data_IF_747946835592
#
_entry.id   IF_747946835592
#
_cell.length_a   1.000
_cell.length_b   1.000
_cell.length_c   1.000
_cell.angle_alpha   90.00
_cell.angle_beta   90.00
_cell.angle_gamma   90.00
#
_symmetry.space_group_name_H-M   'P 1'
#
loop_
_entity.id
_entity.type
_entity.pdbx_description
1 polymer ?
#
# COMPACT_ATOMS: atom_id res chain seq x y z
N UNK A 1 -14.09 9.54 1.52
CA UNK A 1 -14.46 7.94 1.84
C UNK A 1 -14.09 7.75 2.99
N UNK A 2 -14.74 7.08 4.20
CA UNK A 2 -13.66 6.17 4.82
C UNK A 2 -14.12 4.66 4.67
N UNK A 3 -12.59 4.24 5.28
CA UNK A 3 -13.49 2.60 5.37
C UNK A 3 -12.55 1.99 6.91
N UNK A 4 -13.78 1.85 7.92
CA UNK A 4 -13.66 1.38 9.25
C UNK A 4 -13.37 0.17 9.76
N UNK A 5 -12.13 -0.29 10.01
CA UNK A 5 -11.47 -1.29 10.41
C UNK A 5 -12.17 -1.73 11.90
N UNK A 6 -10.73 -2.53 12.63
CA UNK A 6 -11.49 -2.87 13.99
C UNK A 6 -10.43 -1.83 14.89
N UNK A 7 -9.24 -1.55 14.14
CA UNK A 7 -8.20 -1.08 14.85
C UNK A 7 -7.80 0.07 14.45
N UNK A 8 -7.93 0.47 12.94
CA UNK A 8 -7.65 1.39 12.28
C UNK A 8 -9.06 1.95 11.25
N UNK A 9 -8.54 2.99 11.01
CA UNK A 9 -9.65 3.91 9.90
C UNK A 9 -9.07 3.63 8.85
N UNK A 10 -9.34 3.87 7.34
CA UNK A 10 -8.66 4.76 6.09
C UNK A 10 -9.62 5.58 5.52
N UNK A 11 -8.54 6.70 5.32
CA UNK A 11 -9.68 8.23 5.01
C UNK A 11 -9.15 8.48 3.94
N UNK A 12 -9.84 8.94 2.84
CA UNK A 12 -9.22 9.35 1.78
C UNK A 12 -8.18 10.66 1.74
N UNK A 13 -7.12 10.51 0.97
CA UNK A 13 -6.49 11.39 1.71
C UNK A 13 -6.16 12.78 0.54
N UNK A 14 -5.71 13.74 1.24
CA UNK A 14 -5.50 15.02 0.71
C UNK A 14 -5.09 15.38 0.55
N UNK A 15 -4.05 16.73 -0.30
CA UNK A 15 -3.02 17.48 0.18
C UNK A 15 -3.24 17.92 1.19
N UNK A 16 -3.88 18.23 1.69
CA UNK A 16 -4.36 19.02 3.26
C UNK A 16 -3.85 18.03 4.32
N UNK A 17 -3.80 16.84 3.76
CA UNK A 17 -3.39 15.85 4.90
C UNK A 17 -1.97 16.07 4.85
N UNK A 18 -1.55 16.28 4.13
CA UNK A 18 0.37 16.57 4.07
C UNK A 18 0.97 17.49 5.67
N UNK A 19 1.48 16.89 6.34
CA UNK A 19 2.36 17.01 7.56
C UNK A 19 3.71 17.08 7.42
N UNK A 20 4.03 17.80 8.12
CA UNK A 20 6.12 17.27 8.29
C UNK A 20 5.56 15.96 9.21
N UNK A 21 5.28 15.44 9.79
CA UNK A 21 5.53 14.07 10.30
C UNK A 21 5.36 13.27 9.17
N UNK A 22 4.55 13.16 7.75
CA UNK A 22 4.53 12.86 6.72
C UNK A 22 5.58 12.55 6.02
N UNK A 23 6.12 14.28 5.64
CA UNK A 23 7.15 14.62 5.20
C UNK A 23 8.58 13.21 5.55
N UNK A 24 8.94 13.49 6.87
CA UNK A 24 9.73 12.85 8.02
C UNK A 24 9.67 11.58 7.36
N UNK A 25 8.62 10.86 7.51
CA UNK A 25 8.32 9.43 7.24
C UNK A 25 9.23 9.21 5.50
N UNK A 26 9.25 9.83 4.85
CA UNK A 26 9.42 9.89 3.41
C UNK A 26 10.80 9.82 3.09
N UNK A 27 11.08 10.65 4.17
CA UNK A 27 12.79 10.99 4.33
C UNK A 27 13.44 9.70 5.04
N UNK A 28 12.82 9.28 5.76
CA UNK A 28 13.15 8.01 7.36
C UNK A 28 13.96 6.68 6.36
N UNK A 29 15.01 6.35 6.07
CA UNK A 29 15.74 5.19 5.58
C UNK A 29 15.18 3.79 5.53
N UNK A 30 14.56 4.09 6.98
CA UNK A 30 14.39 2.40 8.13
C UNK A 30 12.79 2.44 7.02
N UNK A 31 11.95 3.58 6.88
CA UNK A 31 10.23 3.65 6.69
C UNK A 31 9.99 3.26 4.78
N UNK A 32 11.69 4.03 4.40
CA UNK A 32 11.49 4.08 2.47
C UNK A 32 12.72 2.79 2.22
N UNK A 33 12.91 1.71 2.74
CA UNK A 33 14.26 0.92 2.47
C UNK A 33 13.33 -0.02 1.20
N UNK A 34 12.12 -0.26 1.09
CA UNK A 34 11.71 -0.87 0.47
C UNK A 34 10.83 0.02 -0.96
N UNK A 35 10.71 0.94 -0.98
CA UNK A 35 9.88 1.28 -1.91
C UNK A 35 10.83 2.94 -2.78
N UNK A 36 9.97 2.83 -4.05
CA UNK A 36 10.98 3.90 -4.71
C UNK A 36 11.00 5.18 -4.45
N UNK A 37 10.51 5.72 -3.46
CA UNK A 37 11.03 7.04 -2.52
C UNK A 37 12.05 7.31 -2.14
N UNK A 38 13.06 6.06 -1.61
CA UNK A 38 14.28 6.38 -0.81
C UNK A 38 15.09 6.88 -2.11
N UNK A 39 14.95 7.11 -3.49
CA UNK A 39 16.17 7.42 -4.60
C UNK A 39 15.72 9.10 -4.51
N UNK A 40 14.86 9.51 -3.27
CA UNK A 40 14.26 11.06 -4.08
C UNK A 40 14.96 11.85 -2.13
N UNK A 41 14.99 13.22 -2.66
CA UNK A 41 14.58 13.77 -1.42
C UNK A 41 13.14 14.44 -1.67
N UNK A 42 12.60 14.35 -0.46
CA UNK A 42 11.25 14.83 -0.07
C UNK A 42 11.54 15.89 0.23
N UNK A 43 10.38 17.30 0.10
CA UNK A 43 10.05 17.95 0.53
C UNK A 43 8.92 18.64 1.26
N UNK A 44 7.80 19.48 1.78
CA UNK A 44 6.91 19.61 1.97
C UNK A 44 5.63 20.00 0.59
N UNK A 45 6.95 20.59 -0.79
CA UNK A 45 5.87 20.85 -1.83
C UNK A 45 5.75 19.85 -2.40
N UNK A 46 6.83 18.99 -2.76
CA UNK A 46 6.90 17.55 -3.75
C UNK A 46 5.97 16.66 -3.16
N UNK A 47 5.85 16.37 -1.68
CA UNK A 47 5.21 15.58 -0.86
C UNK A 47 3.44 16.49 -1.32
N UNK A 48 3.06 17.13 -1.64
CA UNK A 48 1.72 17.81 -1.37
C UNK A 48 1.93 17.51 -3.26
N UNK A 49 2.47 17.47 -4.25
CA UNK A 49 2.42 17.91 -5.25
C UNK A 49 2.04 16.48 -5.89
N UNK A 50 3.05 15.43 -4.81
CA UNK A 50 2.81 13.77 -5.01
C UNK A 50 1.29 13.26 -5.10
N UNK A 51 0.99 13.85 -3.58
CA UNK A 51 -0.46 13.71 -3.31
C UNK A 51 -1.33 13.97 -4.33
N UNK A 52 -1.49 15.33 -4.56
CA UNK A 52 -2.32 16.42 -5.56
C UNK A 52 -2.37 14.80 -6.74
N UNK A 53 -1.22 14.68 -7.30
CA UNK A 53 -1.76 13.81 -8.59
C UNK A 53 -1.91 12.82 -8.76
N UNK A 54 -1.42 12.07 -7.61
CA UNK A 54 -2.13 10.52 -7.20
C UNK A 54 -3.47 10.60 -6.96
N UNK A 55 -4.24 11.61 -5.80
CA UNK A 55 -5.28 11.55 -5.40
C UNK A 55 -6.14 12.17 -6.68
N UNK A 56 -5.96 12.96 -7.72
CA UNK A 56 -6.38 13.60 -8.90
C UNK A 56 -6.63 12.25 -10.03
N UNK A 57 -6.21 10.57 -9.90
CA UNK A 57 -6.76 9.91 -10.91
C UNK A 57 -7.53 9.50 -10.59
N UNK A 58 -8.24 9.32 -11.74
CA UNK A 58 -9.57 8.41 -11.59
C UNK A 58 -9.69 6.90 -11.27
N UNK A 59 -8.48 6.16 -11.38
CA UNK A 59 -7.66 4.90 -11.57
C UNK A 59 -7.24 5.21 -10.01
N UNK A 60 -7.10 5.70 -9.14
CA UNK A 60 -6.08 5.81 -7.68
C UNK A 60 -6.96 5.68 -6.42
N UNK A 61 -6.98 4.93 -5.87
CA UNK A 61 -8.12 4.72 -4.13
C UNK A 61 -6.96 5.39 -3.62
N UNK A 62 -6.34 6.60 -2.29
CA UNK A 62 -5.22 7.03 -2.20
C UNK A 62 -5.88 6.96 -0.92
N UNK A 63 -5.16 6.26 0.27
CA UNK A 63 -6.15 6.52 1.93
C UNK A 63 -4.77 7.05 2.72
N UNK A 64 -4.94 7.76 3.87
CA UNK A 64 -4.44 7.68 5.03
C UNK A 64 -4.92 6.77 6.00
N UNK A 65 -3.83 6.09 6.53
CA UNK A 65 -3.96 4.94 7.44
C UNK A 65 -4.10 5.85 9.15
N UNK A 66 -5.43 5.72 10.03
CA UNK A 66 -5.34 6.34 11.19
C UNK A 66 -5.65 5.27 12.14
N UNK A 67 -4.71 5.34 13.37
CA UNK A 67 -5.02 4.69 14.58
C UNK A 67 -6.01 5.98 15.11
N UNK A 68 -7.30 6.65 15.78
CA UNK A 68 -8.10 7.16 16.19
C UNK A 68 -7.74 8.15 15.05
N UNK A 69 -7.74 9.49 15.86
CA UNK A 69 -7.61 10.56 15.17
C UNK A 69 -5.77 10.48 13.96
N UNK A 70 -4.61 9.84 14.74
CA UNK A 70 -3.43 9.71 14.28
C UNK A 70 -3.19 9.34 13.19
N UNK A 71 -2.38 10.17 12.45
CA UNK A 71 -2.47 9.65 10.71
C UNK A 71 -0.65 8.68 10.87
N UNK A 72 -0.58 7.31 10.92
CA UNK A 72 0.37 6.42 10.98
C UNK A 72 0.49 5.92 9.49
N UNK A 73 0.40 5.86 8.26
CA UNK A 73 0.52 5.40 7.49
C UNK A 73 -0.09 5.81 5.95
N UNK A 74 0.10 5.44 4.86
CA UNK A 74 -0.67 5.55 3.55
C UNK A 74 -0.57 4.32 2.72
N UNK A 75 -1.81 4.26 2.22
CA UNK A 75 -2.35 3.12 1.18
C UNK A 75 -2.70 3.40 0.44
N UNK A 76 -2.63 2.65 -1.18
CA UNK A 76 -3.04 3.26 -2.41
C UNK A 76 -3.74 1.61 -3.34
N UNK A 77 -4.48 1.63 -3.78
CA UNK A 77 -4.76 0.58 -4.86
C UNK A 77 -5.15 1.57 -6.27
N UNK A 78 -4.62 1.10 -7.12
CA UNK A 78 -4.42 1.26 -8.70
C UNK A 78 -4.99 0.56 -9.21
N UNK A 79 -5.89 0.78 -9.96
CA UNK A 79 -6.89 0.00 -10.95
C UNK A 79 -6.30 0.07 -12.47
N UNK A 80 -6.25 -1.27 -12.66
CA UNK A 80 -6.36 -1.68 -14.61
C UNK A 80 -7.66 -1.66 -14.94
N UNK A 81 -8.51 -1.00 -15.04
CA UNK A 81 -9.79 -1.03 -15.37
C UNK A 81 -10.55 -1.78 -16.35
N UNK A 82 -9.26 -2.33 -17.49
CA UNK A 82 -9.88 -2.46 -18.87
C UNK A 82 -9.76 -4.52 -18.42
N UNK A 83 -9.18 -4.64 -17.09
CA UNK A 83 -8.68 -6.29 -16.84
C UNK A 83 -9.23 -6.23 -15.58
N UNK A 84 -10.59 -5.25 -15.03
CA UNK A 84 -10.70 -5.50 -13.62
C UNK A 84 -9.38 -6.17 -12.54
N UNK A 85 -7.97 -5.39 -12.26
CA UNK A 85 -6.86 -5.77 -12.10
C UNK A 85 -6.95 -4.46 -10.95
N UNK A 86 -6.43 -4.74 -9.43
CA UNK A 86 -5.84 -3.70 -8.86
C UNK A 86 -4.58 -4.40 -8.15
N UNK A 87 -3.26 -2.87 -8.20
CA UNK A 87 -2.16 -3.40 -7.32
C UNK A 87 -2.06 -2.82 -5.58
N UNK A 88 -1.55 -2.91 -5.22
CA UNK A 88 -1.47 -2.01 -3.92
C UNK A 88 -0.43 -1.93 -3.65
N UNK A 89 -0.51 -0.46 -2.89
CA UNK A 89 0.97 -0.28 -2.66
C UNK A 89 0.56 0.37 -0.97
N UNK A 90 1.76 0.39 0.13
CA UNK A 90 1.39 -0.19 1.33
C UNK A 90 2.50 0.99 2.23
N UNK A 91 2.56 1.88 3.36
CA UNK A 91 3.62 2.35 3.92
C UNK A 91 2.96 3.07 5.25
N UNK A 92 3.60 2.07 6.44
CA UNK A 92 3.08 2.12 7.95
C UNK A 92 4.40 3.57 8.34
N UNK A 93 4.26 4.48 8.15
CA UNK A 93 5.01 5.61 8.44
C UNK A 93 5.82 5.72 9.61
N UNK A 94 4.91 5.53 10.46
CA UNK A 94 5.07 5.61 11.91
C UNK A 94 5.44 4.23 12.83
N UNK A 95 7.32 4.16 12.89
CA UNK A 95 7.65 3.17 13.36
C UNK A 95 7.36 2.31 14.95
N UNK A 96 6.89 3.45 15.07
CA UNK A 96 6.14 3.28 16.97
C UNK A 96 4.70 2.47 16.91
N UNK A 97 3.98 2.08 15.46
CA UNK A 97 3.10 1.36 14.89
C UNK A 97 3.41 -0.30 14.35
N UNK A 98 4.42 -0.27 14.08
CA UNK A 98 4.92 -1.10 13.45
C UNK A 98 4.90 -2.47 14.52
N UNK A 99 4.64 -3.75 13.95
CA UNK A 99 4.10 -5.36 14.86
C UNK A 99 2.87 -5.40 14.95
N UNK A 100 2.05 -4.08 15.20
CA UNK A 100 0.64 -4.40 15.81
C UNK A 100 -0.08 -5.09 14.42
N UNK A 101 0.10 -5.14 13.44
CA UNK A 101 -0.87 -6.03 12.42
C UNK A 101 -1.43 -4.78 11.05
N UNK A 102 -1.36 -3.47 11.73
CA UNK A 102 -2.26 -2.54 11.04
C UNK A 102 -2.03 -2.12 9.61
N UNK A 103 -0.80 -2.84 8.97
CA UNK A 103 -0.52 -3.25 7.40
C UNK A 103 -1.41 -3.90 7.42
N UNK A 104 -1.69 -5.13 7.93
CA UNK A 104 -2.44 -6.02 7.87
C UNK A 104 -4.29 -6.01 7.20
N UNK A 105 -4.42 -4.77 8.47
CA UNK A 105 -5.76 -4.59 8.27
C UNK A 105 -5.81 -3.90 7.00
N UNK A 106 -5.12 -2.34 7.17
CA UNK A 106 -5.52 -1.70 6.09
C UNK A 106 -5.32 -2.55 4.66
N UNK A 107 -4.46 -3.76 4.26
CA UNK A 107 -4.80 -4.30 3.43
C UNK A 107 -5.66 -4.56 2.89
N UNK A 108 -6.60 -5.64 4.00
CA UNK A 108 -7.32 -6.89 3.95
C UNK A 108 -8.86 -5.38 3.93
N UNK A 109 -9.04 -4.45 4.19
CA UNK A 109 -10.08 -3.41 4.24
C UNK A 109 -9.86 -2.50 2.53
N UNK A 110 -8.78 -2.69 2.30
CA UNK A 110 -8.48 -2.19 0.62
C UNK A 110 -8.98 -3.03 -0.57
N UNK A 111 -8.33 -4.10 0.38
CA UNK A 111 -8.81 -5.27 -1.08
C UNK A 111 -10.37 -6.07 -1.09
N UNK A 112 -11.06 -5.87 0.28
CA UNK A 112 -12.71 -5.79 -0.22
C UNK A 112 -13.33 -4.68 -0.28
N UNK A 113 -12.88 -3.68 -0.51
CA UNK A 113 -13.27 -2.41 -1.00
C UNK A 113 -13.28 -2.18 -2.66
N UNK A 114 -11.91 -2.79 -2.75
CA UNK A 114 -11.56 -3.23 -4.17
C UNK A 114 -12.74 -4.54 -4.98
N UNK A 115 -12.81 -4.95 -4.28
CA UNK A 115 -13.76 -6.04 -4.55
C UNK A 115 -14.91 -6.19 -4.60
N UNK A 116 -15.22 -5.27 -3.75
CA UNK A 116 -16.84 -4.47 -3.79
C UNK A 116 -17.33 -3.72 -5.65
N UNK A 117 -15.86 -2.89 -5.74
CA UNK A 117 -16.01 -2.15 -7.04
C UNK A 117 -15.79 -3.10 -8.29
N UNK A 118 -15.67 -4.32 -8.29
CA UNK A 118 -15.64 -5.04 -8.91
C UNK A 118 -14.27 -5.58 -9.69
N UNK A 119 -12.64 -5.19 -8.65
CA UNK A 119 -11.71 -6.11 -9.50
C UNK A 119 -11.92 -7.34 -9.09
N UNK A 120 -11.00 -7.82 -9.86
CA UNK A 120 -11.56 -9.73 -9.38
C UNK A 120 -9.84 -9.93 -9.15
N UNK A 121 -8.80 -9.42 -8.92
CA UNK A 121 -7.69 -9.82 -8.67
C UNK A 121 -6.86 -8.18 -8.22
N UNK A 122 -6.56 -8.51 -7.21
CA UNK A 122 -5.72 -7.73 -6.44
C UNK A 122 -3.83 -7.90 -6.29
N UNK A 123 -3.15 -7.69 -6.85
CA UNK A 123 -2.08 -8.10 -6.33
C UNK A 123 -0.79 -7.01 -5.77
N UNK A 124 -0.15 -7.27 -5.05
CA UNK A 124 1.22 -6.45 -4.63
C UNK A 124 2.77 -6.97 -4.80
N UNK A 125 3.97 -5.98 -5.48
CA UNK A 125 6.03 -6.69 -5.70
C UNK A 125 5.89 -6.44 -4.35
N UNK A 126 6.52 -7.41 -4.30
CA UNK A 126 7.25 -7.41 -2.30
C UNK A 126 9.07 -7.33 -2.85
N UNK A 127 10.02 -6.88 -2.30
CA UNK A 127 10.63 -7.14 -2.28
C UNK A 127 11.18 -8.49 -1.18
N UNK A 128 11.73 -9.07 -1.90
CA UNK A 128 12.05 -11.06 -1.11
C UNK A 128 12.43 -10.52 0.27
N UNK A 129 13.77 -9.62 0.69
CA UNK A 129 13.65 -9.98 1.97
C UNK A 129 13.12 -8.14 2.66
N UNK A 130 11.68 -8.60 2.57
CA UNK A 130 11.00 -7.42 3.41
C UNK A 130 9.73 -8.28 3.93
N UNK A 131 10.21 -8.81 4.25
CA UNK A 131 9.28 -10.43 5.34
C UNK A 131 8.39 -9.22 5.92
N UNK A 132 8.37 -8.74 6.55
CA UNK A 132 7.36 -7.63 7.43
C UNK A 132 6.15 -7.56 6.22
N UNK A 133 6.74 -6.82 5.27
CA UNK A 133 5.33 -6.80 4.32
C UNK A 133 5.25 -7.87 3.86
N UNK A 134 5.66 -8.85 3.18
CA UNK A 134 5.15 -10.30 3.11
C UNK A 134 4.16 -10.43 4.09
N UNK A 135 4.32 -11.09 5.43
CA UNK A 135 3.45 -11.75 6.06
C UNK A 135 2.03 -10.41 6.54
N UNK A 136 2.76 -9.43 6.12
CA UNK A 136 1.24 -8.78 6.33
C UNK A 136 -0.05 -8.69 5.17
N UNK A 137 0.52 -8.85 4.03
CA UNK A 137 -0.43 -9.59 3.05
C UNK A 137 -0.98 -10.78 2.91
N UNK A 138 0.10 -12.10 3.57
CA UNK A 138 -0.42 -13.57 3.99
C UNK A 138 -1.63 -13.03 5.10
N UNK A 139 -1.02 -12.19 6.11
CA UNK A 139 -2.27 -12.43 7.02
C UNK A 139 -3.95 -11.15 6.17
N UNK A 140 -3.47 -11.20 5.10
CA UNK A 140 -4.65 -9.90 4.67
C UNK A 140 -5.11 -11.29 3.84
N UNK A 141 -4.93 -12.46 3.52
CA UNK A 141 -5.52 -13.32 2.84
C UNK A 141 -4.64 -13.54 0.65
N UNK A 142 -3.99 -13.23 0.71
CA UNK A 142 -2.82 -12.53 0.03
C UNK A 142 -1.80 -14.42 -0.33
N UNK A 143 -1.86 -14.86 -1.27
CA UNK A 143 -1.02 -16.21 -1.76
C UNK A 143 0.19 -15.78 -2.34
N UNK A 144 1.36 -15.95 -2.74
CA UNK A 144 2.70 -15.99 -3.20
C UNK A 144 1.98 -16.53 -4.97
N UNK A 145 1.63 -15.60 -5.99
CA UNK A 145 1.63 -15.75 -7.22
C UNK A 145 1.98 -15.86 -8.25
N UNK A 146 4.13 -15.47 -8.17
CA UNK A 146 5.00 -15.53 -8.91
C UNK A 146 6.35 -15.13 -7.97
N UNK A 147 7.57 -15.06 -8.81
CA UNK A 147 8.76 -14.39 -8.03
C UNK A 147 9.15 -14.04 -9.67
N UNK A 148 9.59 -12.74 -9.62
CA UNK A 148 10.67 -12.28 -10.50
C UNK A 148 11.86 -12.43 -9.97
N UNK A 149 12.97 -12.99 -10.54
CA UNK A 149 14.62 -13.07 -10.41
C UNK A 149 14.80 -11.70 -10.36
N UNK A 150 15.65 -11.11 -9.32
CA UNK A 150 17.03 -10.19 -9.64
C UNK A 150 16.24 -9.31 -9.60
N UNK A 151 15.19 -8.52 -9.33
CA UNK A 151 14.25 -7.10 -9.63
C UNK A 151 15.24 -6.42 -9.14
N UNK A 152 14.67 -5.86 -7.77
CA UNK A 152 15.30 -4.95 -7.09
C UNK A 152 16.58 -5.10 -6.63
N UNK A 153 16.72 -3.65 -6.71
CA UNK A 153 18.51 -3.26 -5.78
C UNK A 153 18.23 -2.87 -4.45
N UNK A 154 18.78 -3.92 -3.47
CA UNK A 154 18.74 -4.02 -1.83
C UNK A 154 20.54 -4.15 -1.33
N UNK A 155 20.50 -2.75 -0.67
CA UNK A 155 21.80 -3.11 -0.04
C UNK A 155 23.18 -3.42 -1.10
N UNK A 156 22.97 -2.67 -2.46
CA UNK A 156 24.15 -3.11 -3.41
C UNK A 156 23.86 -4.42 -4.37
N UNK A 157 22.66 -5.41 -3.96
CA UNK A 157 22.78 -6.72 -4.24
C UNK A 157 21.36 -6.57 -4.90
N UNK A 158 21.24 -7.56 -6.09
CA UNK A 158 19.70 -7.72 -6.45
C UNK A 158 19.14 -8.94 -5.98
N UNK A 159 17.42 -8.33 -5.28
CA UNK A 159 16.90 -9.23 -4.90
C UNK A 159 15.77 -9.85 -5.78
N UNK A 160 15.09 -10.96 -5.35
CA UNK A 160 13.54 -10.89 -6.55
C UNK A 160 12.80 -9.99 -5.88
N UNK A 161 11.64 -10.02 -6.55
CA UNK A 161 10.37 -9.44 -6.52
C UNK A 161 9.51 -10.63 -6.04
N UNK A 162 8.85 -11.01 -5.02
CA UNK A 162 7.85 -11.37 -4.70
C UNK A 162 6.82 -11.00 -5.29
N UNK A 163 5.31 -11.61 -6.00
CA UNK A 163 4.04 -11.20 -6.64
C UNK A 163 3.30 -11.90 -5.35
N UNK A 164 2.54 -11.54 -4.55
CA UNK A 164 1.21 -11.99 -3.75
C UNK A 164 0.36 -11.01 -4.37
N UNK A 165 -0.95 -12.14 -4.64
CA UNK A 165 -2.09 -11.90 -4.99
C UNK A 165 -3.73 -12.70 -4.47
N UNK A 166 -4.57 -11.92 -4.19
CA UNK A 166 -5.71 -12.58 -3.82
C UNK A 166 -6.54 -12.28 -5.05
N UNK A 167 -7.76 -12.94 -5.28
CA UNK A 167 -9.20 -13.17 -5.88
C UNK A 167 -10.34 -13.10 -5.17
N UNK A 168 -11.46 -12.26 -6.27
CA UNK A 168 -12.61 -12.37 -5.74
C UNK A 168 -13.37 -13.59 -6.01
N UNK A 169 -13.43 -14.91 -4.96
CA UNK A 169 -14.43 -15.75 -5.29
C UNK A 169 -15.40 -15.81 -5.67
N UNK A 170 -16.17 -14.81 -5.49
CA UNK A 170 -17.69 -14.38 -5.45
C UNK A 170 -18.00 -14.27 -7.11
N UNK A 171 -16.75 -13.93 -7.63
CA UNK A 171 -17.28 -13.56 -9.06
C UNK A 171 -16.71 -15.12 -10.16
N UNK A 172 -16.57 -15.86 -9.29
CA UNK A 172 -15.69 -17.19 -10.17
C UNK A 172 -17.18 -18.03 -10.16
N UNK A 173 -18.09 -18.02 -9.00
CA UNK A 173 -19.37 -18.97 -8.98
C UNK A 173 -20.64 -18.38 -9.38
N UNK A 174 -20.40 -16.94 -10.25
CA UNK A 174 -21.74 -16.67 -11.32
C UNK A 174 -21.25 -17.23 -12.70
N UNK A 175 -20.71 -18.01 -13.24
CA UNK A 175 -20.12 -18.30 -14.29
C UNK A 175 -20.92 -19.80 -14.70
#
# INVERSE_FOLDING_TARGET
MILQGQNIQLKTLSYRDVTQKYVNWMNDSDVTKYTESRFQRHTMESTIDYVKAVSGSSETYFYGIYEGSEHIGNIKLQEKPQHNLGDIGIIIGDKSKWGYGYAAEAIRLLTEHGFKIGLHKISAGIYADNIGSLKAFQKAGYVIDGVHERTYKSNGQYVDEVIVSRWNNEQYNKS
#
